data_IF_202820379254
#
_entry.id   IF_202820379254
#
_cell.length_a   1.000
_cell.length_b   1.000
_cell.length_c   1.000
_cell.angle_alpha   90.00
_cell.angle_beta   90.00
_cell.angle_gamma   90.00
#
_symmetry.space_group_name_H-M   'P 1'
#
loop_
_entity.id
_entity.type
_entity.pdbx_description
1 polymer ?
#
# COMPACT_ATOMS: atom_id res chain seq x y z
N UNK A 1 -23.11 9.96 14.01
CA UNK A 1 -23.50 9.15 13.53
C UNK A 1 -22.47 8.98 12.46
N UNK A 2 -21.40 8.10 12.50
CA UNK A 2 -20.50 8.07 10.41
C UNK A 2 -20.75 7.14 10.24
N UNK A 3 -21.79 7.27 9.02
CA UNK A 3 -22.07 6.33 8.06
C UNK A 3 -20.96 6.09 7.19
N UNK A 4 -20.47 4.63 7.29
CA UNK A 4 -19.28 4.36 6.48
C UNK A 4 -19.24 5.03 5.04
N UNK A 5 -18.03 5.37 5.07
CA UNK A 5 -18.06 5.84 3.42
C UNK A 5 -18.42 4.67 2.37
N UNK A 6 -18.72 5.00 1.57
CA UNK A 6 -19.50 3.65 0.70
C UNK A 6 -18.64 2.72 -0.06
N UNK A 7 -17.34 3.34 0.06
CA UNK A 7 -16.03 2.41 -0.69
C UNK A 7 -14.78 1.70 0.13
N UNK A 8 -15.59 1.77 1.50
CA UNK A 8 -15.08 0.93 2.42
C UNK A 8 -14.75 -0.14 2.49
N UNK A 9 -13.67 -0.78 2.37
CA UNK A 9 -13.62 -2.78 2.77
C UNK A 9 -12.30 -3.14 3.69
N UNK A 10 -12.72 -4.34 4.16
CA UNK A 10 -11.61 -5.57 4.42
C UNK A 10 -10.68 -5.67 4.04
N UNK A 11 -9.53 -5.23 3.71
CA UNK A 11 -8.70 -5.63 3.08
C UNK A 11 -7.70 -7.39 3.51
N UNK A 12 -7.57 -7.95 2.86
CA UNK A 12 -7.36 -9.25 3.64
C UNK A 12 -5.58 -9.65 2.81
N UNK A 13 -5.36 -9.25 1.56
CA UNK A 13 -3.98 -8.72 0.85
C UNK A 13 -3.52 -7.97 -0.01
N UNK A 14 -2.49 -7.61 -0.04
CA UNK A 14 -1.59 -6.76 -1.13
C UNK A 14 -0.84 -6.84 -1.16
N UNK A 15 -1.01 -7.29 -3.01
CA UNK A 15 0.08 -7.38 -3.98
C UNK A 15 0.84 -6.15 -4.35
N UNK A 16 2.20 -5.98 -4.80
CA UNK A 16 3.01 -4.95 -5.15
C UNK A 16 3.96 -5.93 -5.81
N UNK A 17 4.27 -5.29 -7.40
CA UNK A 17 4.69 -5.54 -8.45
C UNK A 17 5.65 -4.71 -9.20
N UNK A 18 6.49 -4.27 -8.98
CA UNK A 18 7.25 -3.57 -9.60
C UNK A 18 8.07 -4.20 -10.91
N UNK A 19 8.07 -3.53 -11.71
CA UNK A 19 8.75 -3.85 -13.03
C UNK A 19 9.49 -3.29 -13.46
N UNK A 20 10.61 -3.80 -13.69
CA UNK A 20 12.49 -3.58 -14.41
C UNK A 20 11.62 -2.17 -15.40
N UNK A 21 12.52 -1.08 -14.88
CA UNK A 21 12.65 0.61 -15.84
C UNK A 21 13.86 0.73 -16.01
N UNK A 22 13.78 1.09 -17.57
CA UNK A 22 14.73 2.45 -18.64
C UNK A 22 14.84 3.52 -17.60
N UNK A 23 15.43 3.82 -16.55
CA UNK A 23 15.59 5.43 -16.08
C UNK A 23 14.25 5.71 -15.62
N UNK A 24 14.70 6.32 -14.41
CA UNK A 24 13.53 7.29 -13.58
C UNK A 24 12.48 7.49 -13.21
N UNK A 25 11.56 6.26 -13.76
CA UNK A 25 10.38 5.99 -13.16
C UNK A 25 10.33 4.39 -13.16
N UNK A 26 9.64 4.01 -12.25
CA UNK A 26 9.29 2.38 -11.97
C UNK A 26 7.49 2.03 -12.14
N UNK A 27 7.34 1.76 -13.28
CA UNK A 27 5.74 1.00 -12.88
C UNK A 27 5.96 0.29 -11.77
N UNK A 28 4.71 0.47 -10.86
CA UNK A 28 4.23 -0.50 -9.81
C UNK A 28 2.63 -1.36 -9.93
N UNK A 29 2.29 -2.20 -10.01
CA UNK A 29 0.74 -2.68 -9.76
C UNK A 29 0.74 -2.86 -8.12
N UNK A 30 -0.49 -2.14 -7.67
CA UNK A 30 -0.76 -2.38 -6.76
C UNK A 30 -1.74 -3.71 -6.79
N UNK A 31 -2.41 -4.42 -6.20
CA UNK A 31 -3.03 -5.33 -6.22
C UNK A 31 -4.35 -5.39 -4.98
N UNK A 32 -4.99 -5.01 -4.18
CA UNK A 32 -5.72 -5.08 -3.70
C UNK A 32 -6.70 -6.25 -3.59
N UNK A 33 -6.69 -7.52 -2.70
CA UNK A 33 -8.13 -8.64 -2.06
C UNK A 33 -8.68 -8.07 -1.09
N UNK A 34 -9.87 -8.09 -1.26
CA UNK A 34 -10.60 -7.75 -0.04
C UNK A 34 -11.37 -8.99 0.73
N UNK A 35 -12.08 -8.77 1.39
CA UNK A 35 -12.83 -9.82 2.19
C UNK A 35 -13.94 -10.64 1.24
N UNK A 36 -14.68 -9.96 0.51
CA UNK A 36 -15.24 -11.05 -0.66
C UNK A 36 -14.60 -11.30 -1.55
N UNK A 37 -13.22 -11.61 -1.78
CA UNK A 37 -12.49 -12.15 -2.72
C UNK A 37 -12.42 -11.31 -4.01
N UNK A 38 -12.71 -9.88 -4.31
CA UNK A 38 -12.51 -9.20 -5.01
C UNK A 38 -11.10 -8.29 -5.35
N UNK A 39 -10.17 -8.81 -6.49
CA UNK A 39 -9.36 -7.91 -6.89
C UNK A 39 -9.32 -7.14 -7.33
N UNK A 40 -8.86 -5.36 -6.68
CA UNK A 40 -8.68 -4.46 -6.87
C UNK A 40 -7.40 -3.73 -7.55
N UNK A 41 -7.04 -3.74 -8.92
CA UNK A 41 -5.93 -3.47 -9.30
C UNK A 41 -5.66 -1.84 -9.28
N UNK A 42 -4.40 -1.15 -9.13
CA UNK A 42 -3.86 0.35 -9.41
C UNK A 42 -2.69 -0.06 -9.65
N UNK A 43 -2.55 0.49 -11.20
CA UNK A 43 -1.42 0.59 -11.58
C UNK A 43 -0.92 2.26 -11.33
N UNK A 44 0.48 2.68 -10.83
CA UNK A 44 1.01 3.79 -10.70
C UNK A 44 2.19 3.52 -11.11
N UNK A 45 3.25 5.11 -11.45
CA UNK A 45 4.24 5.10 -11.32
C UNK A 45 5.12 5.30 -9.92
N UNK A 46 6.16 5.08 -9.84
CA UNK A 46 7.00 5.59 -8.98
C UNK A 46 8.27 6.39 -8.89
N UNK A 47 8.66 7.05 -8.29
CA UNK A 47 9.84 8.10 -9.02
C UNK A 47 10.55 7.97 -7.71
N UNK A 48 12.00 8.56 -8.40
CA UNK A 48 13.35 7.70 -7.92
C UNK A 48 13.54 7.85 -6.33
N UNK A 49 13.58 6.86 -5.75
CA UNK A 49 13.62 7.06 -4.24
C UNK A 49 12.35 6.80 -3.83
N UNK A 50 10.92 6.46 -4.24
CA UNK A 50 10.10 6.47 -3.90
C UNK A 50 10.15 4.67 -2.96
N UNK A 51 10.37 3.70 -3.71
CA UNK A 51 10.42 2.58 -3.37
C UNK A 51 11.12 2.13 -1.65
N UNK A 52 12.14 3.35 -2.10
CA UNK A 52 13.33 2.83 -0.70
C UNK A 52 12.74 3.68 0.45
N UNK A 53 12.24 5.06 0.02
CA UNK A 53 11.19 5.27 0.84
C UNK A 53 10.42 4.59 1.74
N UNK A 54 9.49 3.36 0.82
CA UNK A 54 8.76 3.07 1.42
C UNK A 54 8.61 1.94 2.24
N UNK A 55 9.65 1.61 2.18
CA UNK A 55 10.67 0.00 2.60
C UNK A 55 11.67 0.58 4.29
N UNK A 56 12.25 1.75 4.04
CA UNK A 56 12.69 2.97 5.23
C UNK A 56 11.45 3.06 6.13
N UNK A 57 10.59 3.61 5.60
CA UNK A 57 9.08 4.19 6.48
C UNK A 57 8.73 3.04 6.96
N UNK A 58 8.29 1.69 6.40
CA UNK A 58 7.42 0.91 6.78
C UNK A 58 8.44 0.12 8.10
N UNK A 59 9.90 -0.04 7.62
CA UNK A 59 10.76 -0.65 8.39
C UNK A 59 10.45 0.25 9.62
N UNK A 60 11.12 1.50 9.62
CA UNK A 60 10.96 1.92 11.28
C UNK A 60 9.61 1.80 11.94
N UNK A 61 8.67 2.02 11.14
CA UNK A 61 7.41 1.63 11.90
C UNK A 61 6.79 -0.04 12.50
N UNK A 62 7.76 -0.88 11.96
CA UNK A 62 7.85 -2.19 12.21
C UNK A 62 8.67 -2.47 13.60
N UNK A 63 9.83 -1.67 13.56
CA UNK A 63 10.82 -1.81 14.78
C UNK A 63 9.97 -0.73 15.97
N UNK A 64 9.06 -0.57 15.70
CA UNK A 64 8.20 0.70 16.90
C UNK A 64 9.59 2.02 16.94
N UNK A 65 10.18 2.30 15.86
CA UNK A 65 10.78 3.48 16.06
C UNK A 65 10.67 4.39 15.15
N UNK A 66 9.57 4.65 14.90
CA UNK A 66 8.15 5.62 14.61
C UNK A 66 6.95 5.77 14.54
N UNK A 67 6.21 6.26 14.71
CA UNK A 67 4.93 6.47 15.22
C UNK A 67 4.20 5.71 13.91
N UNK A 68 3.27 4.78 14.02
CA UNK A 68 2.78 4.87 12.94
C UNK A 68 1.18 5.26 12.41
N UNK A 69 1.47 6.00 12.02
CA UNK A 69 0.42 7.06 11.84
C UNK A 69 1.03 8.13 10.40
N UNK A 70 -0.20 8.30 9.58
CA UNK A 70 0.15 8.91 8.16
C UNK A 70 -0.27 7.97 7.06
N UNK A 71 0.28 8.27 5.62
CA UNK A 71 -0.02 7.63 4.95
C UNK A 71 1.33 8.52 3.15
N UNK A 72 1.85 7.16 2.89
CA UNK A 72 2.88 7.46 2.05
C UNK A 72 1.78 7.43 0.74
N UNK A 73 1.94 8.40 -0.21
CA UNK A 73 0.64 8.47 -1.24
C UNK A 73 1.96 8.20 -2.22
N UNK A 74 1.46 7.40 -3.79
CA UNK A 74 1.81 7.50 -4.81
C UNK A 74 0.94 7.48 -6.11
N UNK A 75 1.70 7.66 -7.74
CA UNK A 75 1.08 8.26 -8.50
C UNK A 75 1.00 9.37 -8.72
N UNK A 76 0.84 10.33 -10.07
CA UNK A 76 1.14 11.30 -10.90
C UNK A 76 -0.32 11.95 -11.06
N UNK A 77 -0.28 12.64 -11.10
CA UNK A 77 -1.44 14.05 -11.24
C UNK A 77 -2.89 13.23 -12.00
N UNK A 78 -2.66 12.85 -12.84
CA UNK A 78 -3.70 12.25 -13.94
C UNK A 78 -3.42 10.51 -14.47
N UNK A 79 -3.16 9.59 -13.46
CA UNK A 79 -2.93 8.20 -12.98
C UNK A 79 -3.42 7.92 -11.80
N UNK A 80 -4.00 6.86 -11.53
CA UNK A 80 -4.25 6.49 -10.52
C UNK A 80 -3.49 6.46 -9.83
N UNK A 81 -4.00 6.94 -8.21
CA UNK A 81 -2.94 7.18 -7.06
C UNK A 81 -3.39 5.86 -5.70
N UNK A 82 -2.73 5.85 -5.41
CA UNK A 82 -2.39 4.70 -4.13
C UNK A 82 -1.66 5.35 -3.18
N UNK A 83 -2.70 5.44 -1.72
CA UNK A 83 -2.11 5.58 -0.62
C UNK A 83 -1.61 4.43 0.68
N UNK A 84 -0.71 4.30 0.83
CA UNK A 84 -0.49 2.80 1.88
C UNK A 84 -0.37 3.78 3.63
N UNK A 85 -0.94 3.70 4.58
CA UNK A 85 -0.38 4.02 5.52
C UNK A 85 -1.17 3.22 6.99
N UNK A 86 -1.21 4.09 8.31
CA UNK A 86 -1.51 3.67 9.25
C UNK A 86 -2.39 5.03 9.87
N UNK A 87 -3.08 4.23 10.91
CA UNK A 87 -4.10 5.22 11.61
C UNK A 87 -3.45 5.57 13.05
N UNK A 88 -3.17 4.34 13.39
CA UNK A 88 -2.57 4.14 14.71
C UNK A 88 -1.52 2.88 14.91
N UNK A 89 -1.41 2.25 16.05
CA UNK A 89 -0.68 0.87 16.35
C UNK A 89 -1.56 0.70 17.70
N UNK A 90 -2.51 -0.36 18.40
CA UNK A 90 -3.06 -0.64 19.42
C UNK A 90 -2.72 -2.33 19.77
N UNK A 91 -1.26 -2.12 19.95
CA UNK A 91 -0.81 -3.88 21.09
C UNK A 91 -2.23 -4.40 20.34
N UNK A 92 -1.76 -6.10 20.42
CA UNK A 92 -0.88 -6.17 19.19
C UNK A 92 -1.01 -5.82 17.84
N UNK A 93 -1.67 -5.19 17.43
CA UNK A 93 -2.38 -4.66 15.90
C UNK A 93 -1.85 -2.92 15.05
N UNK A 94 -1.11 -3.01 14.23
CA UNK A 94 -1.21 -1.60 13.34
C UNK A 94 -2.54 -2.05 12.97
N UNK A 95 -3.30 -0.30 12.81
CA UNK A 95 -4.62 -0.17 12.30
C UNK A 95 -4.21 0.81 10.89
N UNK A 96 -3.97 -0.46 9.59
CA UNK A 96 -3.76 -0.11 8.28
C UNK A 96 -4.71 -0.02 7.69
N UNK A 97 -4.22 1.17 6.61
CA UNK A 97 -5.40 1.01 5.21
C UNK A 97 -4.65 1.57 4.18
N UNK A 98 -5.19 1.17 3.11
CA UNK A 98 -4.62 1.29 1.58
C UNK A 98 -5.86 1.77 0.51
N UNK A 99 -5.12 3.12 0.25
CA UNK A 99 -6.78 3.63 -0.55
C UNK A 99 -6.14 4.05 -1.89
N UNK A 100 -6.76 3.37 -3.07
CA UNK A 100 -7.08 3.73 -4.41
C UNK A 100 -7.66 4.44 -5.24
N UNK A 101 -7.04 5.80 -5.54
CA UNK A 101 -7.75 6.91 -6.30
C UNK A 101 -7.97 6.62 -7.97
N UNK A 102 -9.10 6.37 -8.09
CA UNK A 102 -9.20 6.06 -9.78
C UNK A 102 -9.54 7.16 -10.60
N UNK A 103 -8.96 7.78 -11.22
CA UNK A 103 -9.51 9.10 -12.15
C UNK A 103 -10.83 8.71 -12.66
N UNK A 104 -11.92 9.86 -12.17
CA UNK A 104 -12.90 10.07 -12.89
C UNK A 104 -13.22 10.70 -14.30
N UNK A 105 -14.18 10.43 -15.08
CA UNK A 105 -14.92 11.06 -16.31
C UNK A 105 -15.32 12.43 -15.93
N UNK A 106 -15.94 12.87 -14.75
CA UNK A 106 -16.42 13.98 -14.07
C UNK A 106 -15.25 14.78 -13.65
N UNK A 107 -13.99 14.50 -14.25
CA UNK A 107 -12.83 14.92 -12.95
C UNK A 107 -13.16 14.26 -11.40
N UNK A 108 -11.56 14.89 -11.15
CA UNK A 108 -11.36 14.18 -9.63
C UNK A 108 -11.28 13.02 -9.58
N UNK A 109 -11.20 11.95 -8.64
CA UNK A 109 -10.81 10.58 -8.44
C UNK A 109 -12.23 10.05 -7.55
N UNK A 110 -12.57 8.55 -7.88
CA UNK A 110 -12.98 7.49 -6.51
C UNK A 110 -12.33 6.61 -6.12
N UNK A 111 -11.70 7.31 -4.71
CA UNK A 111 -11.20 6.32 -3.97
C UNK A 111 -11.87 4.92 -3.45
N UNK A 112 -11.19 4.09 -3.26
CA UNK A 112 -11.79 2.82 -2.80
C UNK A 112 -11.02 2.49 -1.74
N UNK A 113 -11.28 2.30 -0.44
CA UNK A 113 -10.07 1.87 0.87
C UNK A 113 -10.14 1.32 1.28
N UNK A 114 -9.46 -0.29 1.66
CA UNK A 114 -9.26 -1.04 1.96
C UNK A 114 -8.68 -1.08 3.74
N UNK A 115 -8.88 -1.50 4.85
CA UNK A 115 -8.70 -1.48 5.94
C UNK A 115 -8.68 -2.89 6.52
N UNK A 116 -7.32 -3.02 7.80
CA UNK A 116 -7.12 -4.34 7.83
C UNK A 116 -6.44 -4.09 9.47
N UNK A 117 -6.70 -4.97 10.16
CA UNK A 117 -5.40 -5.22 11.37
C UNK A 117 -4.28 -5.94 10.84
N UNK A 118 -3.25 -5.44 10.88
CA UNK A 118 -1.99 -5.85 10.80
C UNK A 118 -1.10 -6.13 11.99
N UNK A 119 -0.94 -7.60 12.52
CA UNK A 119 0.24 -7.86 13.50
C UNK A 119 1.63 -7.69 12.94
N UNK A 120 2.57 -7.61 14.42
CA UNK A 120 3.96 -7.15 13.74
C UNK A 120 4.91 -8.07 13.06
N UNK A 121 4.27 -9.13 13.18
CA UNK A 121 4.81 -10.70 12.22
C UNK A 121 4.52 -9.82 10.61
N UNK A 122 3.09 -9.40 10.76
CA UNK A 122 2.44 -9.92 9.05
C UNK A 122 3.24 -8.18 8.43
N UNK A 123 3.39 -7.78 8.91
CA UNK A 123 4.26 -5.93 8.70
C UNK A 123 5.82 -6.61 8.55
N UNK A 124 6.27 -7.58 9.76
CA UNK A 124 7.64 -7.36 9.03
C UNK A 124 7.91 -8.44 7.88
N UNK A 125 7.11 -9.27 7.48
CA UNK A 125 7.18 -10.34 5.96
C UNK A 125 6.95 -9.15 4.63
N UNK A 126 5.94 -8.16 5.04
CA UNK A 126 5.78 -6.84 3.85
C UNK A 126 7.25 -6.64 3.93
N UNK A 127 7.96 -5.77 5.01
CA UNK A 127 9.38 -4.95 4.82
C UNK A 127 10.37 -5.75 4.38
N UNK A 128 10.65 -7.46 4.50
CA UNK A 128 11.21 -8.47 4.13
C UNK A 128 10.76 -8.44 2.68
N UNK A 129 10.05 -8.35 2.20
CA UNK A 129 9.58 -9.20 0.54
C UNK A 129 10.35 -7.14 -0.04
N UNK A 130 9.92 -6.05 0.69
CA UNK A 130 9.77 -4.97 -0.01
C UNK A 130 11.59 -5.33 -0.06
N UNK A 131 12.23 -5.20 0.95
CA UNK A 131 13.82 -5.17 0.51
C UNK A 131 14.28 -6.20 -0.48
N UNK A 132 14.00 -7.47 -0.70
CA UNK A 132 13.58 -8.24 -1.40
C UNK A 132 13.45 -7.45 -2.86
N UNK A 133 12.59 -7.01 -3.32
CA UNK A 133 11.87 -6.17 -4.52
C UNK A 133 13.12 -4.75 -4.58
N UNK A 134 13.47 -3.77 -3.35
CA UNK A 134 14.18 -3.01 -3.39
C UNK A 134 15.62 -3.40 -4.01
N UNK A 135 16.52 -4.30 -3.46
CA UNK A 135 17.53 -4.92 -3.79
C UNK A 135 17.62 -5.49 -5.16
N UNK A 136 16.79 -6.13 -6.14
CA UNK A 136 16.71 -6.52 -7.07
C UNK A 136 16.22 -5.48 -8.14
N UNK A 137 15.86 -4.53 -7.76
CA UNK A 137 15.40 -3.71 -8.44
C UNK A 137 13.77 -4.04 -9.37
N UNK A 138 13.39 -4.96 -8.81
CA UNK A 138 12.33 -5.54 -9.68
C UNK A 138 11.97 -6.42 -8.73
N UNK A 139 10.37 -7.21 -9.24
CA UNK A 139 9.73 -8.21 -8.46
C UNK A 139 8.84 -8.25 -8.21
N UNK A 140 7.90 -8.97 -6.91
CA UNK A 140 6.82 -9.13 -6.38
C UNK A 140 6.71 -9.93 -4.91
N UNK A 141 5.60 -8.60 -4.31
CA UNK A 141 5.62 -8.99 -3.29
C UNK A 141 4.19 -9.04 -2.93
N UNK A 142 3.60 -10.55 -2.43
CA UNK A 142 2.17 -11.05 -2.19
C UNK A 142 2.47 -10.86 -0.78
N UNK A 143 1.75 -10.13 -0.53
CA UNK A 143 1.78 -9.79 1.07
C UNK A 143 0.07 -10.22 1.87
N UNK A 144 0.44 -10.98 2.89
CA UNK A 144 -0.80 -11.69 3.40
C UNK A 144 -1.13 -10.89 4.78
N UNK A 145 -2.24 -9.95 4.65
CA UNK A 145 -2.40 -8.37 5.67
C UNK A 145 -2.91 -9.51 7.37
N UNK A 146 -4.51 -10.24 6.84
CA UNK A 146 -5.00 -10.65 7.25
C UNK A 146 -4.50 -12.65 8.17
N UNK A 147 -3.95 -13.01 8.75
CA UNK A 147 -3.60 -14.38 8.91
C UNK A 147 -5.18 -14.74 9.85
#
# INVERSE_FOLDING_TARGET
MNQPLQDERIATSLRIEVQLSSADAWPVQFTMLDSNGEALPAAVTLRDGELENLHDVLAKIAAHAAPAAGGLPFGGPDETRVILGFDDYVTPHFNFYCTFAYPSAEGGYHPVTGRALVTDASLARLVDGLREVKDAGQGVVDWVIAD
#
